data_IF_558720006537
#
_entry.id   IF_558720006537
#
_cell.length_a   1.000
_cell.length_b   1.000
_cell.length_c   1.000
_cell.angle_alpha   90.00
_cell.angle_beta   90.00
_cell.angle_gamma   90.00
#
_symmetry.space_group_name_H-M   'P 1'
#
loop_
_entity.id
_entity.type
_entity.pdbx_description
1 polymer ?
#
# COMPACT_ATOMS: atom_id res chain seq x y z
N UNK A 1 54.90 -29.81 -44.36
CA UNK A 1 55.63 -30.59 -43.32
C UNK A 1 54.60 -31.14 -42.54
N UNK A 2 54.49 -31.95 -41.33
CA UNK A 2 53.28 -32.46 -40.56
C UNK A 2 53.76 -32.24 -39.50
N UNK A 3 52.97 -31.52 -38.33
CA UNK A 3 53.26 -32.08 -37.17
C UNK A 3 51.89 -31.96 -36.02
N UNK A 4 51.23 -33.26 -35.84
CA UNK A 4 50.53 -33.55 -34.81
C UNK A 4 51.23 -33.43 -33.56
N UNK A 5 50.10 -32.72 -32.64
CA UNK A 5 50.35 -33.07 -30.96
C UNK A 5 49.38 -32.44 -30.83
N UNK A 6 48.91 -33.61 -29.20
CA UNK A 6 48.04 -33.82 -29.17
C UNK A 6 47.04 -33.06 -27.83
N UNK A 7 45.82 -33.24 -27.78
CA UNK A 7 44.59 -32.41 -26.80
C UNK A 7 45.48 -33.55 -25.85
N UNK A 8 45.82 -33.32 -24.52
CA UNK A 8 45.43 -33.70 -23.00
C UNK A 8 44.63 -32.71 -22.40
N UNK A 9 42.98 -33.35 -22.26
CA UNK A 9 41.81 -33.21 -21.56
C UNK A 9 42.70 -33.10 -19.52
N UNK A 10 42.44 -31.34 -19.25
CA UNK A 10 42.16 -31.05 -17.87
C UNK A 10 40.82 -30.92 -17.91
N UNK A 11 40.45 -32.24 -16.65
CA UNK A 11 38.91 -31.89 -15.75
C UNK A 11 39.38 -30.87 -14.67
N UNK A 12 38.98 -29.63 -15.28
CA UNK A 12 39.17 -28.68 -13.93
C UNK A 12 37.51 -28.77 -13.34
N UNK A 13 37.60 -29.32 -12.34
CA UNK A 13 36.03 -29.51 -11.72
C UNK A 13 36.18 -27.99 -10.94
N UNK A 14 35.18 -27.39 -11.55
CA UNK A 14 34.46 -26.27 -11.25
C UNK A 14 33.80 -26.09 -9.98
N UNK A 15 34.62 -26.20 -8.80
CA UNK A 15 33.29 -26.37 -7.68
C UNK A 15 32.87 -24.56 -7.40
N UNK A 16 31.44 -24.80 -7.94
CA UNK A 16 30.19 -23.88 -8.43
C UNK A 16 30.17 -23.34 -6.72
N UNK A 17 31.15 -21.95 -6.85
CA UNK A 17 31.25 -20.96 -5.43
C UNK A 17 29.59 -20.59 -5.87
N UNK A 18 28.56 -21.27 -5.08
CA UNK A 18 27.32 -20.61 -4.75
C UNK A 18 27.15 -19.39 -4.44
N UNK A 19 27.34 -18.26 -4.98
CA UNK A 19 27.04 -17.09 -4.85
C UNK A 19 25.21 -16.75 -3.87
N UNK A 20 25.44 -17.01 -2.77
CA UNK A 20 24.20 -16.81 -1.63
C UNK A 20 23.81 -15.48 -2.14
N UNK A 21 22.59 -15.58 -2.74
CA UNK A 21 21.41 -14.07 -2.65
C UNK A 21 21.90 -13.36 -1.12
N UNK A 22 22.00 -12.13 -1.70
CA UNK A 22 22.37 -11.34 -0.73
C UNK A 22 20.94 -11.26 0.50
N UNK A 23 19.73 -11.86 -0.02
CA UNK A 23 18.74 -12.13 1.19
C UNK A 23 18.99 -13.59 1.82
N UNK A 24 19.60 -14.50 0.88
CA UNK A 24 20.13 -15.85 1.91
C UNK A 24 20.89 -15.34 3.12
N UNK A 25 21.85 -14.29 2.96
CA UNK A 25 22.57 -13.77 4.05
C UNK A 25 21.55 -12.89 5.20
N UNK A 26 20.94 -12.00 4.91
CA UNK A 26 19.75 -11.41 5.76
C UNK A 26 19.14 -12.55 6.22
N UNK A 27 18.55 -13.69 5.41
CA UNK A 27 17.44 -14.60 6.03
C UNK A 27 18.04 -15.76 7.08
N UNK A 28 19.44 -15.61 7.23
CA UNK A 28 20.55 -16.50 8.65
C UNK A 28 21.00 -15.52 9.53
N UNK A 29 20.51 -14.33 9.35
CA UNK A 29 20.87 -13.51 10.68
C UNK A 29 20.03 -13.39 11.73
N UNK A 30 20.76 -14.22 12.93
CA UNK A 30 19.76 -14.30 14.12
C UNK A 30 19.64 -12.98 14.84
N UNK A 31 19.06 -11.68 14.18
CA UNK A 31 18.73 -10.91 14.96
C UNK A 31 17.26 -11.01 15.01
N UNK A 32 17.09 -11.42 16.68
CA UNK A 32 15.88 -11.85 17.33
C UNK A 32 15.02 -9.83 17.54
N UNK A 33 14.52 -9.98 16.76
CA UNK A 33 13.56 -8.57 17.20
C UNK A 33 12.88 -9.00 18.39
N UNK A 34 12.06 -8.17 19.10
CA UNK A 34 11.36 -7.62 20.05
C UNK A 34 10.31 -8.18 19.56
N UNK A 35 9.59 -9.08 20.04
CA UNK A 35 7.74 -8.89 19.56
C UNK A 35 7.23 -7.87 19.77
N UNK A 36 6.50 -7.21 18.50
CA UNK A 36 5.75 -6.83 18.54
C UNK A 36 4.62 -6.48 19.66
N UNK A 37 3.85 -4.97 19.83
CA UNK A 37 2.81 -4.92 20.94
C UNK A 37 1.55 -5.23 20.51
N UNK A 38 1.58 -5.45 19.21
CA UNK A 38 -0.13 -5.87 18.84
C UNK A 38 -0.97 -4.90 18.70
N UNK A 39 -0.81 -3.53 19.28
CA UNK A 39 -1.98 -2.18 19.24
C UNK A 39 -1.85 -1.69 17.86
N UNK A 40 -1.02 -2.09 16.58
CA UNK A 40 -1.37 -1.63 15.32
C UNK A 40 -0.79 -3.01 14.70
N UNK A 41 -2.10 -3.11 13.54
CA UNK A 41 -1.41 -4.16 13.09
C UNK A 41 -0.91 -3.68 11.33
N UNK A 42 0.33 -4.11 11.46
CA UNK A 42 0.88 -3.66 10.22
C UNK A 42 0.88 -4.31 8.90
N UNK A 43 1.10 -3.46 7.79
CA UNK A 43 1.68 -4.07 6.47
C UNK A 43 2.60 -3.43 5.37
N UNK A 44 3.02 -3.43 4.58
CA UNK A 44 3.56 -2.57 3.48
C UNK A 44 3.10 -3.18 2.73
N UNK A 45 3.55 -1.69 1.41
CA UNK A 45 2.52 -1.39 -0.21
C UNK A 45 4.00 -2.20 -0.50
N UNK A 46 3.40 -3.54 -1.30
CA UNK A 46 4.11 -3.89 -2.34
C UNK A 46 4.92 -3.72 -3.26
N UNK A 47 5.11 -2.52 -3.82
CA UNK A 47 5.88 -1.42 -5.19
C UNK A 47 6.84 -0.81 -4.97
N UNK A 48 6.54 -0.85 -3.16
CA UNK A 48 7.97 -0.01 -2.61
C UNK A 48 9.05 -1.16 -2.43
N UNK A 49 9.04 -2.20 -2.75
CA UNK A 49 10.05 -3.52 -2.25
C UNK A 49 10.03 -4.21 -3.72
N UNK A 50 10.22 -4.02 -5.17
CA UNK A 50 9.87 -4.34 -6.12
C UNK A 50 10.91 -5.07 -6.91
N UNK A 51 12.00 -4.64 -5.87
CA UNK A 51 13.18 -5.20 -6.05
C UNK A 51 13.19 -7.07 -5.86
N UNK A 52 12.08 -7.32 -5.34
CA UNK A 52 11.80 -9.00 -4.61
C UNK A 52 10.59 -9.10 -5.58
N UNK A 53 10.18 -10.68 -5.53
CA UNK A 53 9.14 -11.23 -5.90
C UNK A 53 7.84 -10.95 -4.72
N UNK A 54 7.26 -11.54 -4.67
CA UNK A 54 5.94 -11.51 -3.69
C UNK A 54 6.36 -12.65 -2.87
N UNK A 55 6.70 -13.28 -3.38
CA UNK A 55 6.98 -14.56 -2.42
C UNK A 55 8.43 -14.23 -1.80
N UNK A 56 9.13 -13.40 -2.09
CA UNK A 56 10.60 -13.32 -1.14
C UNK A 56 10.14 -11.90 -0.45
N UNK A 57 9.04 -11.54 -0.99
CA UNK A 57 8.36 -9.93 0.00
C UNK A 57 7.87 -10.66 1.44
N UNK A 58 7.35 -11.86 0.76
CA UNK A 58 6.23 -12.26 2.42
C UNK A 58 7.31 -12.98 3.34
N UNK A 59 8.22 -13.59 2.90
CA UNK A 59 9.60 -14.21 3.34
C UNK A 59 10.10 -13.51 4.25
N UNK A 60 10.07 -11.90 3.76
CA UNK A 60 10.63 -10.86 4.38
C UNK A 60 9.94 -10.46 5.53
N UNK A 61 8.82 -9.72 5.44
CA UNK A 61 7.53 -9.00 6.30
C UNK A 61 7.69 -9.92 7.02
N UNK A 62 6.90 -11.55 6.90
CA UNK A 62 7.26 -12.17 7.87
C UNK A 62 8.31 -12.30 9.21
N UNK A 63 8.97 -12.56 8.23
CA UNK A 63 10.28 -12.43 9.76
C UNK A 63 10.55 -11.36 9.97
N UNK A 64 9.92 -10.47 9.85
CA UNK A 64 9.84 -9.03 10.40
C UNK A 64 8.89 -8.50 11.25
N UNK A 65 7.68 -9.34 10.88
CA UNK A 65 6.88 -9.29 12.06
C UNK A 65 5.44 -8.68 11.54
N UNK A 66 5.70 -8.18 10.02
CA UNK A 66 4.24 -7.91 9.24
C UNK A 66 3.27 -9.14 9.07
N UNK A 67 2.25 -9.03 8.93
CA UNK A 67 1.03 -9.98 8.86
C UNK A 67 0.15 -9.48 7.56
N UNK A 68 0.08 -8.76 6.85
CA UNK A 68 0.28 -8.65 5.81
C UNK A 68 0.91 -7.71 4.73
N UNK A 69 0.58 -8.08 3.39
CA UNK A 69 1.06 -7.13 2.47
C UNK A 69 -0.05 -5.93 1.70
N UNK A 70 0.51 -4.71 1.34
CA UNK A 70 -0.86 -4.11 0.63
C UNK A 70 -0.55 -3.65 -1.05
N UNK A 71 -1.21 -3.48 -1.38
CA UNK A 71 -0.86 -2.89 -2.80
C UNK A 71 -1.53 -4.05 -3.76
N UNK A 72 -1.69 -5.59 -3.55
CA UNK A 72 -1.27 -6.48 -4.65
C UNK A 72 -2.70 -6.74 -5.07
N UNK A 73 -2.15 -7.25 -6.09
CA UNK A 73 -3.66 -7.22 -7.43
C UNK A 73 -3.66 -9.35 -7.22
N UNK A 74 -4.99 -9.48 -7.73
CA UNK A 74 -5.54 -10.70 -7.52
C UNK A 74 -4.80 -11.91 -8.16
N UNK A 75 -3.58 -11.28 -8.84
CA UNK A 75 -2.80 -12.73 -9.36
C UNK A 75 -1.61 -13.05 -8.23
N UNK A 76 -1.43 -12.11 -7.00
CA UNK A 76 -0.58 -12.34 -5.86
C UNK A 76 -0.88 -13.23 -4.72
N UNK A 77 -2.71 -13.24 -5.10
CA UNK A 77 -2.99 -13.89 -3.80
C UNK A 77 -3.39 -15.04 -3.49
N UNK A 78 -2.65 -15.81 -4.24
CA UNK A 78 -2.33 -18.13 -4.28
C UNK A 78 -1.20 -17.43 -3.05
N UNK A 79 -0.18 -16.63 -3.61
CA UNK A 79 1.58 -16.48 -3.64
C UNK A 79 1.12 -15.84 -1.62
N UNK A 80 0.40 -14.82 -1.32
CA UNK A 80 0.20 -14.38 -0.06
C UNK A 80 0.00 -15.44 0.58
N UNK A 81 -1.67 -16.60 0.47
CA UNK A 81 -2.13 -17.11 0.91
C UNK A 81 -0.85 -18.86 1.38
N UNK A 82 -0.30 -18.77 0.85
CA UNK A 82 0.37 -19.87 0.48
C UNK A 82 1.46 -19.52 1.78
N UNK A 83 1.53 -17.98 2.07
CA UNK A 83 2.69 -17.75 2.91
C UNK A 83 2.19 -17.76 4.59
N UNK A 84 0.56 -17.46 4.32
CA UNK A 84 0.26 -17.24 5.52
C UNK A 84 0.22 -15.60 6.02
N UNK A 85 0.15 -14.68 4.93
CA UNK A 85 -0.07 -13.34 4.29
C UNK A 85 -1.47 -12.98 4.19
N UNK A 86 -2.03 -12.01 5.03
CA UNK A 86 -2.75 -11.31 4.38
C UNK A 86 -2.75 -10.29 3.57
N UNK A 87 -3.27 -9.92 2.43
CA UNK A 87 -3.62 -8.45 1.52
C UNK A 87 -4.52 -7.78 2.11
N UNK A 88 -3.81 -6.46 3.10
CA UNK A 88 -4.18 -5.46 3.70
C UNK A 88 -5.23 -4.10 2.47
N UNK A 89 -4.49 -4.29 1.17
CA UNK A 89 -5.59 -3.61 0.41
C UNK A 89 -5.19 -4.46 -1.39
N UNK A 90 -5.94 -3.86 -1.93
CA UNK A 90 -6.17 -4.94 -2.84
C UNK A 90 -6.04 -3.95 -4.47
N UNK A 91 -5.28 -4.27 -5.55
CA UNK A 91 -6.15 -3.30 -6.46
C UNK A 91 -7.06 -4.49 -7.72
N UNK A 92 -7.77 -3.69 -8.44
CA UNK A 92 -8.27 -5.05 -9.19
C UNK A 92 -7.51 -5.23 -10.09
N UNK A 93 -7.52 -6.02 -11.16
CA UNK A 93 -7.15 -7.11 -11.79
C UNK A 93 -6.86 -5.62 -13.35
N UNK A 94 -7.68 -4.89 -13.58
CA UNK A 94 -8.20 -4.32 -15.02
C UNK A 94 -6.88 -3.02 -14.76
N UNK A 95 -7.50 -1.82 -15.65
CA UNK A 95 -6.58 -0.69 -15.73
C UNK A 95 -6.11 -0.11 -14.32
N UNK A 96 -4.86 0.54 -13.57
CA UNK A 96 -5.27 1.20 -12.64
C UNK A 96 -4.33 2.58 -13.03
N UNK A 97 -5.35 3.45 -12.78
CA UNK A 97 -5.02 5.23 -12.95
C UNK A 97 -5.16 5.89 -12.08
N UNK A 98 -4.14 6.68 -11.66
CA UNK A 98 -4.24 7.93 -10.66
C UNK A 98 -4.38 8.93 -11.40
N UNK A 99 -5.13 9.25 -12.84
CA UNK A 99 -5.45 10.44 -13.25
C UNK A 99 -6.57 10.30 -13.92
N UNK A 100 -6.92 8.96 -14.41
CA UNK A 100 -8.02 8.62 -14.96
C UNK A 100 -9.41 7.78 -13.89
N UNK A 101 -10.18 8.83 -12.93
CA UNK A 101 -10.91 8.34 -12.05
C UNK A 101 -12.17 8.28 -11.84
N UNK A 102 -12.98 8.59 -11.09
CA UNK A 102 -14.23 8.30 -10.42
C UNK A 102 -14.86 9.82 -10.58
N UNK A 103 -13.72 11.23 -11.19
CA UNK A 103 -14.38 12.51 -11.12
C UNK A 103 -14.92 12.48 -12.93
N UNK A 104 -14.28 11.29 -13.44
CA UNK A 104 -14.62 11.90 -14.85
C UNK A 104 -16.20 10.79 -15.46
N UNK A 105 -17.41 11.00 -16.12
CA UNK A 105 -18.17 10.30 -16.47
C UNK A 105 -17.79 9.71 -17.29
N UNK A 106 -17.37 9.88 -18.41
CA UNK A 106 -16.38 9.02 -19.73
C UNK A 106 -15.55 7.94 -18.93
N UNK A 107 -15.23 7.45 -17.73
CA UNK A 107 -14.41 6.79 -17.09
C UNK A 107 -15.29 5.69 -16.50
N UNK A 108 -16.59 6.13 -16.34
CA UNK A 108 -17.68 4.93 -15.31
C UNK A 108 -17.99 3.88 -16.23
N UNK A 109 -17.80 3.78 -17.07
CA UNK A 109 -18.25 2.34 -17.50
C UNK A 109 -17.16 1.34 -17.64
N UNK A 110 -15.81 1.90 -17.90
CA UNK A 110 -14.83 0.85 -17.68
C UNK A 110 -14.52 0.82 -16.12
N UNK A 111 -14.76 1.36 -15.14
CA UNK A 111 -13.81 1.85 -14.11
C UNK A 111 -15.50 0.45 -13.28
N UNK A 112 -16.63 0.55 -13.53
CA UNK A 112 -17.98 0.24 -13.12
C UNK A 112 -17.78 -1.17 -13.46
N UNK A 113 -17.31 -1.47 -14.18
CA UNK A 113 -17.02 -2.76 -14.91
C UNK A 113 -15.71 -3.94 -14.63
N UNK A 114 -14.47 -2.63 -14.20
CA UNK A 114 -13.29 -3.50 -13.49
C UNK A 114 -13.74 -3.77 -11.79
N UNK A 115 -14.45 -2.71 -11.16
CA UNK A 115 -14.28 -3.43 -9.91
C UNK A 115 -15.99 -4.49 -9.29
N UNK A 116 -16.78 -4.27 -10.49
CA UNK A 116 -17.86 -5.21 -10.43
C UNK A 116 -17.10 -7.27 -10.42
N UNK A 117 -16.18 -6.65 -11.73
CA UNK A 117 -15.50 -7.77 -11.87
C UNK A 117 -14.38 -8.02 -10.75
N UNK A 118 -13.83 -7.55 -10.18
CA UNK A 118 -12.93 -7.50 -8.84
C UNK A 118 -13.44 -7.81 -7.50
N UNK A 119 -14.77 -7.54 -7.28
CA UNK A 119 -15.31 -7.36 -5.49
C UNK A 119 -15.59 -8.83 -4.97
N UNK A 120 -16.20 -9.41 -6.24
CA UNK A 120 -16.29 -10.98 -6.31
C UNK A 120 -14.83 -11.77 -5.89
N UNK A 121 -13.99 -11.47 -6.38
CA UNK A 121 -12.62 -12.05 -6.51
C UNK A 121 -12.04 -12.13 -5.35
N UNK A 122 -11.82 -10.59 -4.79
CA UNK A 122 -11.42 -9.79 -3.72
C UNK A 122 -11.89 -11.13 -2.24
N UNK A 123 -13.77 -10.93 -2.48
CA UNK A 123 -14.54 -11.65 -1.56
C UNK A 123 -13.79 -12.95 -1.29
N UNK A 124 -14.06 -13.95 -2.42
CA UNK A 124 -13.63 -15.19 -2.25
C UNK A 124 -12.38 -15.45 -1.81
N UNK A 125 -11.45 -14.72 -2.18
CA UNK A 125 -10.06 -14.46 -1.80
C UNK A 125 -9.83 -14.23 -0.25
N UNK A 126 -10.86 -13.82 0.51
CA UNK A 126 -11.19 -13.89 2.10
C UNK A 126 -10.88 -12.14 2.32
N UNK A 127 -10.48 -11.40 1.21
CA UNK A 127 -10.35 -10.14 1.24
C UNK A 127 -11.19 -8.89 1.37
N UNK A 128 -10.64 -7.46 2.23
CA UNK A 128 -11.70 -6.76 2.32
C UNK A 128 -11.84 -5.78 1.31
N UNK A 129 -10.64 -5.39 0.97
CA UNK A 129 -10.27 -3.70 0.83
C UNK A 129 -9.97 -3.54 -0.94
N UNK A 130 -10.32 -3.20 -1.71
CA UNK A 130 -10.09 -2.57 -2.83
C UNK A 130 -10.13 -1.30 -3.17
N UNK A 131 -8.84 -0.65 -3.51
CA UNK A 131 -8.58 0.96 -3.84
C UNK A 131 -8.77 1.68 -5.13
N UNK A 132 -9.39 3.01 -4.60
CA UNK A 132 -10.03 3.60 -5.68
C UNK A 132 -9.51 4.64 -6.03
N UNK A 133 -9.77 5.68 -7.49
CA UNK A 133 -8.82 6.88 -7.23
C UNK A 133 -10.10 8.00 -7.89
N UNK A 134 -9.52 9.18 -7.41
CA UNK A 134 -10.36 10.09 -8.38
C UNK A 134 -10.04 10.69 -9.49
N UNK A 135 -8.56 10.81 -10.11
CA UNK A 135 -8.42 11.39 -10.56
C UNK A 135 -8.04 12.75 -11.25
N UNK A 136 -7.49 13.41 -12.11
CA UNK A 136 -7.56 14.67 -11.87
C UNK A 136 -8.09 15.77 -11.78
N UNK A 137 -8.59 16.74 -11.76
CA UNK A 137 -9.73 17.75 -11.88
C UNK A 137 -9.21 18.31 -13.39
N UNK A 138 -8.68 18.29 -13.84
CA UNK A 138 -8.36 18.98 -15.31
C UNK A 138 -9.47 20.46 -15.48
N UNK A 139 -9.69 21.39 -14.18
CA UNK A 139 -9.95 22.47 -14.63
C UNK A 139 -11.37 22.05 -13.48
N UNK A 140 -11.88 20.61 -13.63
CA UNK A 140 -13.49 20.67 -13.00
C UNK A 140 -13.48 21.47 -11.28
N UNK A 141 -14.39 21.62 -11.13
CA UNK A 141 -14.46 22.58 -9.50
C UNK A 141 -15.01 20.99 -8.30
N UNK A 142 -14.54 21.44 -7.30
CA UNK A 142 -15.33 20.28 -6.31
C UNK A 142 -16.25 19.55 -6.45
N UNK A 143 -17.32 20.22 -6.61
CA UNK A 143 -18.55 20.05 -6.37
C UNK A 143 -19.59 18.95 -7.84
N UNK A 144 -18.18 19.45 -8.90
CA UNK A 144 -18.89 18.99 -9.87
C UNK A 144 -18.02 17.34 -10.10
N UNK A 145 -17.08 17.34 -9.16
CA UNK A 145 -16.24 16.10 -8.90
C UNK A 145 -16.90 15.34 -7.68
N UNK A 146 -17.46 16.31 -7.08
CA UNK A 146 -18.23 15.35 -5.96
C UNK A 146 -19.64 14.27 -6.58
N UNK A 147 -20.22 14.94 -7.59
CA UNK A 147 -21.25 14.96 -8.15
C UNK A 147 -20.90 13.35 -9.29
N UNK A 148 -19.98 13.67 -9.98
CA UNK A 148 -19.45 12.58 -11.08
C UNK A 148 -19.14 11.01 -10.05
N UNK A 149 -18.12 11.87 -9.11
CA UNK A 149 -17.56 10.12 -7.98
C UNK A 149 -18.93 9.73 -7.68
N UNK A 150 -19.98 9.92 -6.92
CA UNK A 150 -21.15 9.71 -6.45
C UNK A 150 -21.88 9.02 -7.33
N UNK A 151 -22.03 9.49 -8.67
CA UNK A 151 -22.27 9.02 -9.97
C UNK A 151 -21.90 7.61 -9.83
N UNK A 152 -21.11 7.58 -10.29
CA UNK A 152 -20.21 6.23 -10.88
C UNK A 152 -20.09 5.22 -9.60
N UNK A 153 -19.99 5.93 -8.46
CA UNK A 153 -19.26 5.34 -7.40
C UNK A 153 -20.59 4.23 -7.02
N UNK A 154 -21.71 4.60 -6.95
CA UNK A 154 -23.01 4.53 -6.25
C UNK A 154 -23.43 2.77 -7.27
N UNK A 155 -22.87 3.01 -8.46
CA UNK A 155 -23.10 1.51 -9.40
C UNK A 155 -22.53 0.38 -9.02
N UNK A 156 -21.31 0.42 -8.31
CA UNK A 156 -21.04 -0.19 -7.78
C UNK A 156 -21.18 -0.98 -5.93
N UNK A 157 -21.95 0.06 -5.28
CA UNK A 157 -22.30 -0.08 -4.01
C UNK A 157 -22.73 -1.25 -3.61
N UNK A 158 -24.01 -1.35 -4.32
CA UNK A 158 -24.61 -2.45 -4.07
C UNK A 158 -24.09 -3.98 -3.88
N UNK A 159 -23.33 -3.91 -4.88
CA UNK A 159 -22.00 -5.27 -5.04
C UNK A 159 -20.86 -5.42 -4.19
N UNK A 160 -20.86 -4.59 -3.71
CA UNK A 160 -19.76 -4.25 -2.27
C UNK A 160 -19.92 -4.35 -0.84
N UNK A 161 -21.03 -4.30 -0.70
CA UNK A 161 -21.88 -4.42 0.57
C UNK A 161 -22.51 -5.78 0.64
N UNK A 162 -22.85 -5.91 -0.66
CA UNK A 162 -23.54 -7.88 -0.56
C UNK A 162 -22.23 -8.68 -0.74
N UNK A 163 -21.03 -8.17 -0.60
CA UNK A 163 -19.67 -8.87 -0.74
C UNK A 163 -19.18 -8.67 0.51
N UNK A 164 -19.27 -7.70 1.24
CA UNK A 164 -18.67 -7.22 2.15
C UNK A 164 -17.51 -6.50 1.98
N UNK A 165 -17.60 -6.18 1.08
CA UNK A 165 -15.75 -5.41 0.28
C UNK A 165 -16.14 -3.84 0.88
N UNK A 166 -14.91 -3.09 0.93
CA UNK A 166 -14.72 -2.16 1.34
C UNK A 166 -14.50 -1.12 0.62
N UNK A 167 -14.55 -0.32 -0.60
CA UNK A 167 -13.94 0.27 -1.50
C UNK A 167 -13.81 1.59 -0.50
N UNK A 168 -12.61 1.85 -0.93
CA UNK A 168 -11.02 2.51 -0.23
C UNK A 168 -10.74 3.87 -1.65
N UNK A 169 -11.18 5.45 -1.27
CA UNK A 169 -10.32 6.41 -1.86
C UNK A 169 -9.02 6.90 -1.34
N UNK A 170 -8.36 6.43 -1.92
CA UNK A 170 -7.02 7.09 -1.24
C UNK A 170 -6.86 8.80 -1.79
N UNK A 171 -6.41 9.19 -0.49
CA UNK A 171 -6.00 10.76 -0.79
C UNK A 171 -5.04 11.29 -1.07
N UNK A 172 -4.63 11.90 -1.98
CA UNK A 172 -2.97 12.17 -2.20
C UNK A 172 -2.81 13.68 -2.66
N UNK A 173 -2.10 14.11 -2.04
CA UNK A 173 -1.22 15.68 -2.14
C UNK A 173 -1.28 16.23 -3.34
N UNK A 174 -1.89 17.05 -3.74
CA UNK A 174 -1.84 17.80 -5.30
C UNK A 174 -0.56 19.17 -5.13
N UNK A 175 0.05 19.18 -3.67
CA UNK A 175 0.98 20.19 -3.78
C UNK A 175 2.29 19.71 -4.51
N UNK A 176 3.21 18.51 -4.51
CA UNK A 176 3.81 17.91 -4.60
C UNK A 176 4.27 16.70 -5.26
N UNK A 177 3.19 15.46 -4.89
CA UNK A 177 3.29 14.23 -5.70
C UNK A 177 2.60 13.96 -6.79
N UNK A 178 1.25 14.73 -6.61
CA UNK A 178 -0.10 14.35 -7.78
C UNK A 178 -0.59 15.80 -8.22
N UNK A 179 0.09 16.42 -8.81
CA UNK A 179 -0.68 17.51 -9.26
C UNK A 179 -1.69 17.90 -9.89
N UNK A 180 -2.63 18.44 -9.54
CA UNK A 180 -3.73 18.81 -10.05
C UNK A 180 -5.05 17.35 -9.42
N UNK A 181 -4.60 16.50 -8.41
CA UNK A 181 -5.55 15.05 -8.08
C UNK A 181 -6.64 16.01 -7.67
N UNK A 182 -7.88 14.97 -7.56
CA UNK A 182 -9.14 15.78 -7.11
C UNK A 182 -9.16 15.83 -5.72
N UNK A 183 -9.00 15.03 -5.19
CA UNK A 183 -9.42 14.19 -3.71
C UNK A 183 -7.48 14.60 -3.06
N UNK A 184 -7.79 15.68 -3.10
CA UNK A 184 -6.22 16.25 -2.05
C UNK A 184 -6.27 16.70 -0.70
N UNK A 185 -7.94 16.76 -0.24
CA UNK A 185 -8.43 17.07 1.40
C UNK A 185 -9.11 16.12 1.72
N UNK A 186 -8.99 16.20 3.05
CA UNK A 186 -9.83 15.11 4.23
C UNK A 186 -11.38 15.95 3.85
N UNK A 187 -12.06 17.04 4.13
CA UNK A 187 -13.22 17.46 4.03
C UNK A 187 -13.52 17.22 2.98
N UNK A 188 -13.22 17.34 1.08
CA UNK A 188 -13.39 16.71 -0.05
C UNK A 188 -13.99 15.09 -0.13
N UNK A 189 -12.74 14.14 0.65
CA UNK A 189 -13.26 12.46 0.38
C UNK A 189 -14.23 12.28 1.76
N UNK A 190 -14.34 13.24 3.00
CA UNK A 190 -15.48 13.26 4.43
C UNK A 190 -16.75 13.46 3.41
N UNK A 191 -16.97 14.30 2.60
CA UNK A 191 -17.74 14.91 1.81
C UNK A 191 -18.48 14.02 1.07
N UNK A 192 -17.29 12.97 0.41
CA UNK A 192 -17.93 11.96 -0.90
C UNK A 192 -18.64 11.01 -0.07
N UNK A 193 -17.64 10.77 1.38
CA UNK A 193 -18.19 9.28 1.75
C UNK A 193 -19.84 9.66 2.37
N UNK A 194 -20.33 11.06 3.02
CA UNK A 194 -20.95 11.29 3.23
C UNK A 194 -22.55 11.21 2.47
N UNK A 195 -22.20 12.00 0.96
CA UNK A 195 -23.02 12.09 -0.27
C UNK A 195 -23.19 10.33 -0.54
N UNK A 196 -22.05 9.40 -0.21
CA UNK A 196 -22.41 8.07 -0.82
C UNK A 196 -23.64 7.37 0.11
N UNK A 197 -22.92 7.47 1.39
CA UNK A 197 -23.67 7.15 2.71
C UNK A 197 -24.08 5.55 2.68
N UNK A 198 -22.54 4.68 2.48
CA UNK A 198 -22.42 3.16 2.58
C UNK A 198 -21.62 3.18 3.33
N UNK A 199 -21.75 2.08 4.33
CA UNK A 199 -21.03 2.01 5.48
C UNK A 199 -19.22 1.21 5.03
N UNK A 200 -19.80 0.89 3.27
CA UNK A 200 -18.50 0.17 2.65
C UNK A 200 -17.83 1.08 1.79
N UNK A 201 -17.95 2.46 1.74
CA UNK A 201 -16.90 3.48 1.11
C UNK A 201 -16.24 3.80 1.71
N UNK A 202 -14.73 3.98 2.26
CA UNK A 202 -14.27 4.58 3.33
C UNK A 202 -13.23 5.34 2.52
N UNK A 203 -12.01 6.04 3.35
CA UNK A 203 -10.98 6.51 2.83
C UNK A 203 -10.15 5.95 3.24
N UNK A 204 -8.88 6.11 2.18
CA UNK A 204 -7.46 5.82 2.66
C UNK A 204 -7.02 6.56 3.12
N UNK A 205 -6.33 7.13 4.02
CA UNK A 205 -5.87 8.53 4.40
C UNK A 205 -4.09 8.00 4.46
N UNK A 206 -3.86 7.93 3.72
CA UNK A 206 -2.06 8.56 3.95
C UNK A 206 -1.36 9.53 4.23
N UNK A 207 -0.57 9.54 5.72
CA UNK A 207 -0.28 10.26 6.63
C UNK A 207 0.47 11.16 5.70
N UNK A 208 1.62 10.66 4.86
CA UNK A 208 2.37 11.59 4.19
C UNK A 208 1.86 12.63 3.15
N UNK A 209 0.61 11.90 2.00
CA UNK A 209 0.18 13.10 2.06
C UNK A 209 -0.72 14.17 2.62
N UNK A 210 -1.43 13.99 3.18
CA UNK A 210 -2.48 14.72 4.16
C UNK A 210 -1.10 15.58 5.26
N UNK A 211 0.23 14.92 5.51
CA UNK A 211 0.96 16.12 6.20
C UNK A 211 1.13 17.37 4.88
N UNK A 212 1.38 17.47 3.88
CA UNK A 212 1.90 17.95 3.09
C UNK A 212 0.83 18.62 2.01
N UNK A 213 -0.41 18.37 2.08
CA UNK A 213 -1.49 18.93 1.65
C UNK A 213 -2.22 19.88 2.83
N UNK A 214 -2.19 19.26 4.45
CA UNK A 214 -3.10 20.00 5.15
C UNK A 214 -2.54 20.28 6.72
N UNK A 215 -1.94 18.97 7.18
CA UNK A 215 -1.24 19.03 7.88
C UNK A 215 -1.93 18.34 9.32
N UNK A 216 -1.68 18.91 10.98
CA UNK A 216 -3.00 18.28 11.70
C UNK A 216 -3.12 17.56 11.90
N UNK A 217 -2.41 16.05 11.15
CA UNK A 217 -2.57 14.68 11.05
C UNK A 217 -3.66 14.60 12.00
N UNK A 218 -2.92 14.55 13.59
CA UNK A 218 -3.52 13.83 14.46
C UNK A 218 -5.40 14.21 14.84
N UNK A 219 -5.32 15.74 14.95
CA UNK A 219 -6.84 16.19 14.84
C UNK A 219 -7.55 15.51 14.14
N UNK A 220 -6.89 15.83 12.39
CA UNK A 220 -7.80 14.97 11.25
C UNK A 220 -8.23 13.31 11.33
N UNK A 221 -7.09 12.96 11.88
CA UNK A 221 -7.51 11.32 12.47
C UNK A 221 -8.54 11.27 13.50
N UNK A 222 -8.51 11.93 14.72
CA UNK A 222 -9.77 12.21 15.78
C UNK A 222 -10.92 12.43 15.17
N UNK A 223 -11.04 13.20 14.18
CA UNK A 223 -12.27 13.72 14.11
C UNK A 223 -12.90 13.22 13.09
N UNK A 224 -12.11 12.56 12.21
CA UNK A 224 -12.68 12.07 11.07
C UNK A 224 -12.89 10.14 10.82
N UNK A 225 -12.23 9.70 12.05
CA UNK A 225 -11.96 8.30 12.18
C UNK A 225 -13.05 7.58 11.59
N UNK A 226 -14.14 7.23 11.50
CA UNK A 226 -15.40 7.18 11.31
C UNK A 226 -15.37 6.66 9.86
N UNK A 227 -14.75 7.97 9.10
CA UNK A 227 -14.35 7.87 7.46
C UNK A 227 -12.80 6.94 7.12
N UNK A 228 -12.47 6.83 7.77
CA UNK A 228 -10.86 6.40 7.39
C UNK A 228 -10.66 5.33 7.86
N UNK A 229 -10.87 4.41 6.60
CA UNK A 229 -10.45 2.58 6.27
C UNK A 229 -9.16 2.26 6.41
N UNK A 230 -8.62 2.68 6.02
CA UNK A 230 -6.71 2.30 5.95
C UNK A 230 -6.04 3.79 6.21
N UNK A 231 -4.81 3.28 6.45
CA UNK A 231 -3.52 4.54 6.87
C UNK A 231 -2.50 3.94 5.68
N UNK A 232 -1.67 4.99 5.42
CA UNK A 232 -0.33 4.56 4.59
C UNK A 232 0.51 5.67 5.25
N UNK A 233 1.63 5.49 5.67
CA UNK A 233 2.87 5.88 6.27
C UNK A 233 4.37 5.97 5.41
N UNK A 234 4.89 7.46 5.37
CA UNK A 234 6.28 7.85 4.81
C UNK A 234 6.66 8.81 5.46
N UNK A 235 7.73 9.14 5.51
CA UNK A 235 8.38 10.51 6.06
C UNK A 235 8.15 11.58 5.29
N UNK A 236 7.67 12.50 5.92
CA UNK A 236 7.99 14.24 4.83
C UNK A 236 9.50 15.20 5.89
N UNK A 237 9.78 15.63 4.65
CA UNK A 237 9.72 15.60 3.07
C UNK A 237 10.17 14.31 2.53
N UNK A 238 9.87 14.14 1.47
CA UNK A 238 10.34 13.31 -0.01
C UNK A 238 10.17 11.44 0.25
N UNK A 239 8.64 11.48 1.14
CA UNK A 239 8.40 9.96 1.05
C UNK A 239 9.02 9.20 1.23
N UNK A 240 10.22 9.15 2.32
CA UNK A 240 11.40 8.75 2.34
C UNK A 240 11.01 7.20 3.82
N UNK A 241 12.69 7.32 4.43
CA UNK A 241 12.16 6.46 5.75
C UNK A 241 11.96 6.89 6.86
N UNK A 242 11.02 6.48 7.54
CA UNK A 242 10.30 6.64 9.26
C UNK A 242 11.39 6.37 9.91
N UNK A 243 12.34 7.90 9.97
CA UNK A 243 13.45 8.04 10.95
C UNK A 243 13.46 9.36 11.90
N UNK A 244 14.44 9.55 12.13
CA UNK A 244 14.79 10.85 12.95
C UNK A 244 15.28 12.35 12.01
N UNK A 245 14.95 11.96 10.44
CA UNK A 245 15.23 12.64 9.11
C UNK A 245 14.04 13.13 8.73
N UNK A 246 13.35 13.30 9.60
CA UNK A 246 11.90 13.51 9.10
C UNK A 246 11.11 13.89 10.10
N UNK A 247 9.78 15.07 9.69
CA UNK A 247 9.08 15.85 10.53
C UNK A 247 7.73 15.45 11.33
N UNK A 248 7.41 13.88 10.80
CA UNK A 248 5.73 13.16 11.53
C UNK A 248 6.97 12.69 12.76
N UNK A 249 6.02 12.96 13.94
CA UNK A 249 6.14 12.18 15.28
C UNK A 249 5.36 11.02 15.21
N UNK A 250 5.40 9.99 14.32
CA UNK A 250 4.70 8.36 14.46
C UNK A 250 4.45 7.79 15.51
N UNK A 251 5.21 7.99 16.71
CA UNK A 251 4.42 6.82 18.11
C UNK A 251 3.53 7.89 18.35
N UNK A 252 3.29 9.43 18.22
CA UNK A 252 2.35 10.04 18.72
C UNK A 252 1.07 9.81 17.43
N UNK A 253 1.15 9.73 16.55
CA UNK A 253 0.10 9.45 15.34
C UNK A 253 -0.65 8.14 15.25
N UNK A 254 0.05 6.92 15.48
CA UNK A 254 0.10 5.49 16.23
C UNK A 254 -1.13 5.42 17.34
N UNK A 255 -0.55 6.32 18.12
CA UNK A 255 -1.44 6.67 19.58
C UNK A 255 -3.01 7.03 19.20
N UNK A 256 -2.68 8.35 18.32
CA UNK A 256 -3.73 8.27 17.82
C UNK A 256 -5.07 7.50 17.20
N UNK A 257 -4.08 6.78 16.09
CA UNK A 257 -5.01 5.95 15.25
C UNK A 257 -6.01 4.84 16.13
N UNK A 258 -5.18 4.18 17.25
CA UNK A 258 -5.22 2.89 17.82
C UNK A 258 -6.47 3.88 19.23
N UNK A 259 -6.31 4.66 19.48
CA UNK A 259 -7.38 5.40 20.52
C UNK A 259 -8.56 5.84 19.91
N UNK A 260 -8.63 5.37 18.38
CA UNK A 260 -10.23 5.41 18.06
C UNK A 260 -10.53 4.24 17.56
N UNK A 261 -9.78 3.23 18.51
CA UNK A 261 -10.88 1.87 18.49
C UNK A 261 -10.31 1.27 16.83
N UNK A 262 -9.63 1.74 15.44
CA UNK A 262 -8.96 1.06 15.02
C UNK A 262 -8.46 -0.57 14.84
N UNK A 263 -9.40 -1.15 14.17
CA UNK A 263 -8.86 -2.42 13.54
C UNK A 263 -8.05 -3.05 13.02
N UNK A 264 -7.77 -2.28 11.40
CA UNK A 264 -7.29 -2.44 10.29
C UNK A 264 -5.61 -2.22 10.21
N UNK A 265 -5.11 -2.41 8.53
CA UNK A 265 -3.72 -2.38 8.90
C UNK A 265 -3.11 -0.44 8.57
N UNK A 266 -2.25 -0.73 9.10
CA UNK A 266 -1.21 0.80 8.52
C UNK A 266 -0.16 -0.04 7.79
N UNK A 267 -0.05 0.31 6.70
CA UNK A 267 0.93 0.37 5.62
C UNK A 267 1.95 1.06 5.51
N UNK A 268 2.90 0.68 5.83
CA UNK A 268 4.57 1.49 5.63
C UNK A 268 4.72 1.42 3.96
N UNK A 269 4.66 2.96 2.93
CA UNK A 269 4.79 3.20 1.89
C UNK A 269 5.94 3.82 1.29
N UNK A 270 6.92 4.26 2.27
CA UNK A 270 7.88 4.85 2.50
C UNK A 270 9.23 4.16 0.89
N UNK A 271 9.53 5.44 0.14
CA UNK A 271 10.33 5.17 -0.89
C UNK A 271 12.41 5.08 -0.10
N UNK A 272 12.63 4.06 -0.11
CA UNK A 272 13.81 3.89 0.67
C UNK A 272 15.09 4.46 -0.09
N UNK A 273 15.58 5.30 0.61
CA UNK A 273 16.84 6.33 -0.46
C UNK A 273 18.22 5.31 0.07
N UNK A 274 17.91 4.33 0.63
CA UNK A 274 19.16 3.28 0.99
C UNK A 274 19.91 2.68 -0.68
N UNK A 275 20.87 2.30 -0.78
CA UNK A 275 21.37 1.89 -2.01
C UNK A 275 21.13 0.19 -1.93
N UNK A 276 21.46 -0.24 -0.96
CA UNK A 276 21.46 -1.79 -1.25
C UNK A 276 19.73 -2.55 -0.17
N UNK A 277 19.66 -3.73 -0.74
CA UNK A 277 18.51 -4.02 -0.75
C UNK A 277 18.36 -4.91 0.85
N UNK A 278 19.44 -5.14 1.19
CA UNK A 278 19.72 -4.80 2.64
C UNK A 278 19.24 -4.20 3.40
N UNK A 279 20.02 -2.73 3.32
CA UNK A 279 19.39 -1.32 3.89
C UNK A 279 18.21 -1.14 4.22
N UNK A 280 17.40 -1.33 2.62
CA UNK A 280 16.02 -1.07 2.40
C UNK A 280 15.57 -1.87 3.51
N UNK A 281 15.20 -3.05 3.44
CA UNK A 281 14.82 -3.85 4.38
C UNK A 281 15.11 -3.97 6.32
N UNK A 282 16.59 -3.39 6.21
CA UNK A 282 16.83 -2.78 7.49
C UNK A 282 15.80 -1.17 7.74
N UNK A 283 15.21 -0.84 6.62
CA UNK A 283 14.78 0.76 6.89
C UNK A 283 13.35 0.20 7.47
N UNK A 284 12.95 -0.41 6.77
CA UNK A 284 11.47 -1.37 6.76
C UNK A 284 11.43 -1.70 8.37
N UNK A 285 12.49 -2.38 8.92
CA UNK A 285 12.46 -2.94 10.22
C UNK A 285 12.75 -1.61 11.15
N UNK A 286 13.33 -0.84 11.27
CA UNK A 286 13.06 0.54 11.70
C UNK A 286 11.98 1.19 11.76
N UNK A 287 11.30 1.37 10.89
CA UNK A 287 10.10 2.14 10.34
C UNK A 287 8.62 1.07 11.92
N UNK A 288 8.55 0.11 11.75
CA UNK A 288 7.82 -0.75 12.12
C UNK A 288 8.43 0.10 13.71
N UNK A 289 9.19 -1.02 14.08
CA UNK A 289 9.62 -1.08 15.52
C UNK A 289 9.00 1.17 16.13
N UNK A 290 9.26 1.73 15.20
CA UNK A 290 8.77 3.02 15.36
C UNK A 290 7.38 3.13 15.54
N UNK A 291 6.61 2.70 14.85
CA UNK A 291 4.83 2.67 15.21
C UNK A 291 4.32 1.89 15.53
N UNK A 292 5.44 0.58 16.41
CA UNK A 292 4.52 0.07 17.30
C UNK A 292 4.80 0.10 18.80
N UNK A 293 3.54 1.03 19.13
CA UNK A 293 2.92 1.53 20.09
C UNK A 293 2.40 0.40 21.25
#
# INVERSE_FOLDING_TARGET
MRRRTAIRSLLASTAGIGVASPLTAWANSNIKLAPLKGNIRHSVCSWTYDFLSLEELCQVVKKIGFSAIDLVAPSGFKTLQANGIDCSMSYTAGKISLTEGWNRIENHDWLVKDFLDAIPVVAEAGYKNLICFTGNRNGMDDETGLKNCVQGLKRIMGAAEKNGIIIQLELFNSKVDHKDYMADRSDWGVALCKRLGSPNFKLLYDIYHMQISEGDVIRTIRDNHEYFGHYHTAGVPGRHEIDENQELFYPAIMRAIHQTGYQGYVAQEFISEKKTNTEKIASLKKAIQICDI
#
